data_IF_868744677215
#
_entry.id   IF_868744677215
#
_cell.length_a   1.000
_cell.length_b   1.000
_cell.length_c   1.000
_cell.angle_alpha   90.00
_cell.angle_beta   90.00
_cell.angle_gamma   90.00
#
_symmetry.space_group_name_H-M   'P 1'
#
loop_
_entity.id
_entity.type
_entity.pdbx_description
1 polymer ?
#
# COMPACT_ATOMS: atom_id res chain seq x y z
N UNK A 1 6.45 39.94 -28.23
CA UNK A 1 7.36 39.47 -26.82
C UNK A 1 6.57 38.76 -25.78
N UNK A 2 5.17 39.09 -25.66
CA UNK A 2 4.15 37.85 -24.88
C UNK A 2 4.17 37.10 -25.22
N UNK A 3 4.29 36.22 -26.39
CA UNK A 3 4.19 34.41 -26.67
C UNK A 3 5.50 34.15 -25.97
N UNK A 4 6.49 34.54 -25.87
CA UNK A 4 8.11 33.88 -25.04
C UNK A 4 8.16 33.85 -23.44
N UNK A 5 7.45 34.56 -23.31
CA UNK A 5 7.34 34.57 -21.60
C UNK A 5 5.96 33.37 -21.02
N UNK A 6 5.23 33.69 -22.05
CA UNK A 6 4.32 32.76 -21.21
C UNK A 6 4.80 31.35 -21.54
N UNK A 7 5.61 30.91 -22.47
CA UNK A 7 6.09 29.51 -22.81
C UNK A 7 7.31 29.77 -21.56
N UNK A 8 7.62 30.44 -21.28
CA UNK A 8 8.86 30.56 -20.22
C UNK A 8 8.31 30.51 -18.73
N UNK A 9 6.97 31.49 -18.30
CA UNK A 9 6.30 31.41 -16.84
C UNK A 9 5.80 30.19 -16.89
N UNK A 10 4.97 29.42 -17.98
CA UNK A 10 4.47 28.03 -18.45
C UNK A 10 5.61 26.83 -18.14
N UNK A 11 6.62 26.68 -18.50
CA UNK A 11 7.85 25.95 -17.78
C UNK A 11 7.97 25.52 -16.82
N UNK A 12 8.75 27.17 -16.23
CA UNK A 12 9.19 27.43 -14.70
C UNK A 12 7.76 26.59 -13.87
N UNK A 13 6.82 27.41 -14.02
CA UNK A 13 5.56 26.75 -13.52
C UNK A 13 5.25 25.44 -13.13
N UNK A 14 5.22 24.54 -14.57
CA UNK A 14 5.53 23.28 -14.44
C UNK A 14 6.68 22.44 -13.96
N UNK A 15 8.13 22.90 -14.17
CA UNK A 15 8.68 22.51 -13.10
C UNK A 15 8.75 22.83 -11.74
N UNK A 16 8.17 23.62 -10.98
CA UNK A 16 7.90 23.55 -9.60
C UNK A 16 6.78 22.92 -9.07
N UNK A 17 5.79 22.48 -10.17
CA UNK A 17 4.87 22.00 -9.41
C UNK A 17 5.03 20.31 -9.86
N UNK A 18 5.93 20.15 -10.64
CA UNK A 18 6.77 18.62 -9.98
C UNK A 18 7.33 18.50 -8.52
N UNK A 19 8.56 19.79 -8.75
CA UNK A 19 9.25 19.63 -7.40
C UNK A 19 8.75 19.93 -5.66
N UNK A 20 7.32 20.67 -6.06
CA UNK A 20 6.55 20.61 -5.34
C UNK A 20 5.42 19.48 -4.56
N UNK A 21 5.21 18.57 -5.59
CA UNK A 21 4.33 17.60 -5.80
C UNK A 21 4.91 16.37 -4.77
N UNK A 22 5.83 16.29 -4.40
CA UNK A 22 6.64 15.33 -3.13
C UNK A 22 5.79 14.98 -2.36
N UNK A 23 5.01 16.21 -1.44
CA UNK A 23 3.91 15.54 -0.11
C UNK A 23 3.13 14.83 -0.27
N UNK A 24 2.84 14.42 -1.76
CA UNK A 24 1.81 12.75 -1.85
C UNK A 24 2.71 11.21 -1.46
N UNK A 25 4.03 11.48 -1.54
CA UNK A 25 4.44 10.16 -0.88
C UNK A 25 4.80 10.02 0.54
N UNK A 26 4.47 11.17 1.56
CA UNK A 26 4.48 10.89 2.72
C UNK A 26 3.46 10.23 3.03
N UNK A 27 2.67 10.43 2.27
CA UNK A 27 1.66 9.20 3.49
C UNK A 27 1.94 7.70 2.83
N UNK A 28 2.73 7.45 1.92
CA UNK A 28 2.63 5.72 1.83
C UNK A 28 3.54 4.77 2.74
N UNK A 29 4.07 5.57 4.21
CA UNK A 29 4.69 5.42 5.12
C UNK A 29 4.17 4.83 5.79
N UNK A 30 2.38 5.91 6.23
CA UNK A 30 1.49 5.73 7.37
C UNK A 30 1.08 4.82 6.90
N UNK A 31 0.02 4.20 5.89
CA UNK A 31 -0.43 3.33 5.45
C UNK A 31 0.39 2.01 5.23
N UNK A 32 1.64 1.46 5.24
CA UNK A 32 2.52 1.24 4.99
C UNK A 32 2.85 0.22 6.31
N UNK A 33 2.89 1.22 7.75
CA UNK A 33 2.83 0.27 8.31
C UNK A 33 1.48 -0.19 9.45
N UNK A 34 0.71 0.39 8.81
CA UNK A 34 -0.82 -0.27 9.25
C UNK A 34 -1.03 -1.20 8.54
N UNK A 35 -0.69 -1.57 7.17
CA UNK A 35 -0.57 -2.78 6.48
C UNK A 35 -0.11 -4.00 6.62
N UNK A 36 1.49 -3.50 7.09
CA UNK A 36 2.08 -4.33 7.79
C UNK A 36 1.95 -5.20 8.73
N UNK A 37 1.01 -4.08 9.98
CA UNK A 37 0.85 -4.49 11.32
C UNK A 37 -0.77 -5.81 11.16
N UNK A 38 -1.42 -5.34 9.97
CA UNK A 38 -2.58 -6.24 9.93
C UNK A 38 -2.38 -7.17 9.15
N UNK A 39 -1.24 -7.50 8.38
CA UNK A 39 -0.29 -8.63 8.25
C UNK A 39 0.33 -9.60 8.54
N UNK A 40 1.09 -8.49 9.95
CA UNK A 40 1.03 -9.92 10.87
C UNK A 40 0.08 -10.45 11.95
N UNK A 41 -0.76 -9.89 11.97
CA UNK A 41 -2.30 -10.08 12.51
C UNK A 41 -2.65 -11.65 11.92
N UNK A 42 -3.11 -11.45 10.58
CA UNK A 42 -3.46 -11.85 9.59
C UNK A 42 -2.55 -13.62 9.48
N UNK A 43 -1.09 -13.34 9.45
CA UNK A 43 -0.07 -14.19 9.43
C UNK A 43 -0.28 -15.07 11.10
N UNK A 44 -0.67 -14.53 11.91
CA UNK A 44 -0.36 -15.17 13.23
C UNK A 44 -1.76 -16.23 13.51
N UNK A 45 -2.94 -15.14 13.36
CA UNK A 45 -4.33 -16.39 12.73
C UNK A 45 -4.14 -17.60 12.29
N UNK A 46 -3.46 -17.32 11.11
CA UNK A 46 -2.94 -18.64 10.38
C UNK A 46 -2.10 -19.76 10.42
N UNK A 47 -1.26 -19.05 11.53
CA UNK A 47 -0.54 -19.99 12.10
C UNK A 47 -1.25 -20.97 13.17
N UNK A 48 -1.91 -20.39 14.00
CA UNK A 48 -2.79 -20.50 15.22
C UNK A 48 -3.95 -21.60 14.74
N UNK A 49 -4.75 -20.63 13.67
CA UNK A 49 -6.24 -21.36 13.30
C UNK A 49 -5.89 -22.35 11.95
N UNK A 50 -4.85 -22.49 11.30
CA UNK A 50 -4.49 -23.24 9.85
C UNK A 50 -4.49 -24.92 10.40
N UNK A 51 -3.42 -25.18 11.19
CA UNK A 51 -3.76 -26.47 12.00
C UNK A 51 -4.78 -27.43 12.54
N UNK A 52 -5.13 -26.28 12.89
CA UNK A 52 -7.12 -27.06 13.06
C UNK A 52 -8.39 -26.79 12.71
N UNK A 53 -8.02 -25.96 11.39
CA UNK A 53 -9.12 -25.91 10.56
C UNK A 53 -8.42 -27.48 9.48
N UNK A 54 -6.94 -27.84 9.51
CA UNK A 54 -6.89 -28.84 8.46
C UNK A 54 -7.16 -30.67 9.71
N UNK A 55 -6.89 -29.81 10.72
CA UNK A 55 -7.64 -31.27 11.42
C UNK A 55 -8.82 -31.60 11.61
N UNK A 56 -9.95 -30.62 11.50
CA UNK A 56 -11.00 -30.58 11.13
C UNK A 56 -11.40 -31.21 10.26
N UNK A 57 -10.96 -30.60 9.11
CA UNK A 57 -11.28 -31.87 7.67
C UNK A 57 -10.80 -33.13 7.85
N UNK A 58 -9.65 -33.42 8.10
CA UNK A 58 -8.83 -35.00 8.19
C UNK A 58 -9.86 -35.63 9.06
N UNK A 59 -10.34 -35.19 9.76
CA UNK A 59 -11.48 -36.05 10.98
C UNK A 59 -12.50 -36.31 10.24
N UNK A 60 -13.26 -35.47 9.40
CA UNK A 60 -14.20 -35.78 8.76
C UNK A 60 -14.30 -36.62 7.60
N UNK A 61 -12.63 -36.27 7.21
CA UNK A 61 -12.53 -37.52 5.92
C UNK A 61 -11.77 -38.55 6.33
N UNK A 62 -11.77 -38.98 7.74
CA UNK A 62 -11.47 -40.07 8.02
C UNK A 62 -13.00 -40.82 8.31
N UNK A 63 -13.73 -40.22 9.04
CA UNK A 63 -15.16 -40.78 9.02
C UNK A 63 -16.01 -40.91 7.88
N UNK A 64 -15.35 -40.86 6.72
CA UNK A 64 -16.86 -41.30 5.66
C UNK A 64 -15.81 -42.46 5.15
#
# INVERSE_FOLDING_TARGET
>A
MTSLMVSMTAFIAGVKDRFTREEKGATMVEYGIMVAFIAVLVMAAVIILGPQIAGLFTRVSASL
#
